data_IF_977257885777
#
_entry.id   IF_977257885777
#
_cell.length_a   1.000
_cell.length_b   1.000
_cell.length_c   1.000
_cell.angle_alpha   90.00
_cell.angle_beta   90.00
_cell.angle_gamma   90.00
#
_symmetry.space_group_name_H-M   'P 1'
#
loop_
_entity.id
_entity.type
_entity.pdbx_description
1 polymer ?
#
# COMPACT_ATOMS: atom_id res chain seq x y z
N UNK A 1 -9.46 9.38 -6.40
CA UNK A 1 -9.68 8.37 -7.41
C UNK A 1 -9.35 8.74 -8.70
N UNK A 2 -7.93 8.29 -8.95
CA UNK A 2 -7.01 8.38 -9.90
C UNK A 2 -7.60 7.88 -11.11
N UNK A 3 -8.48 8.81 -12.06
CA UNK A 3 -8.84 8.54 -13.85
C UNK A 3 -7.87 8.45 -14.79
N UNK A 4 -7.46 6.99 -14.24
CA UNK A 4 -6.42 6.80 -15.38
C UNK A 4 -6.92 6.38 -16.76
N UNK A 5 -8.06 5.64 -16.54
CA UNK A 5 -9.02 5.27 -17.25
C UNK A 5 -9.92 6.18 -18.24
N UNK A 6 -9.98 5.78 -19.52
CA UNK A 6 -10.40 6.22 -20.59
C UNK A 6 -11.16 5.02 -21.29
N UNK A 7 -12.39 4.31 -21.19
CA UNK A 7 -12.63 3.42 -22.21
C UNK A 7 -12.72 3.35 -23.33
N UNK A 8 -12.95 4.83 -24.12
CA UNK A 8 -12.90 4.79 -25.11
C UNK A 8 -11.44 4.43 -25.90
N UNK A 9 -10.06 4.85 -25.40
CA UNK A 9 -8.71 3.96 -25.75
C UNK A 9 -8.52 2.38 -25.85
N UNK A 10 -9.33 1.66 -25.34
CA UNK A 10 -9.22 0.13 -25.40
C UNK A 10 -9.21 -0.19 -26.85
N UNK A 11 -8.26 -1.55 -26.65
CA UNK A 11 -8.25 -2.38 -27.39
C UNK A 11 -8.32 -3.84 -27.14
N UNK A 12 -8.95 -4.62 -27.76
CA UNK A 12 -9.73 -5.90 -27.37
C UNK A 12 -9.00 -7.26 -26.68
N UNK A 13 -8.53 -6.97 -25.56
CA UNK A 13 -7.53 -8.25 -24.79
C UNK A 13 -8.46 -8.98 -23.65
N UNK A 14 -10.13 -8.70 -24.63
CA UNK A 14 -10.75 -9.92 -23.49
C UNK A 14 -10.44 -11.02 -23.37
N UNK A 15 -9.69 -11.89 -23.61
CA UNK A 15 -9.28 -13.13 -23.40
C UNK A 15 -8.71 -13.00 -21.85
N UNK A 16 -7.72 -11.98 -21.79
CA UNK A 16 -6.58 -11.55 -20.39
C UNK A 16 -8.02 -11.44 -19.60
N UNK A 17 -9.04 -10.39 -19.56
CA UNK A 17 -10.04 -10.18 -18.82
C UNK A 17 -10.82 -10.89 -18.19
N UNK A 18 -11.18 -11.79 -19.31
CA UNK A 18 -12.16 -12.99 -18.87
C UNK A 18 -11.54 -14.10 -17.81
N UNK A 19 -10.04 -14.20 -18.20
CA UNK A 19 -9.21 -15.30 -17.30
C UNK A 19 -9.45 -14.32 -15.89
N UNK A 20 -9.14 -13.23 -15.35
CA UNK A 20 -9.33 -12.55 -14.30
C UNK A 20 -10.82 -12.61 -13.75
N UNK A 21 -11.89 -12.31 -14.67
CA UNK A 21 -13.14 -12.65 -14.22
C UNK A 21 -13.66 -14.00 -13.72
N UNK A 22 -12.64 -15.31 -14.17
CA UNK A 22 -12.61 -16.62 -13.78
C UNK A 22 -12.35 -16.91 -12.25
N UNK A 23 -10.51 -16.17 -11.66
CA UNK A 23 -10.00 -15.98 -10.98
C UNK A 23 -11.00 -15.14 -9.74
N UNK A 24 -12.13 -15.00 -10.40
CA UNK A 24 -13.22 -13.89 -9.09
C UNK A 24 -13.65 -15.14 -8.65
N UNK A 25 -14.46 -16.54 -9.32
CA UNK A 25 -15.01 -17.30 -8.96
C UNK A 25 -14.72 -18.17 -7.62
N UNK A 26 -15.52 -18.37 -6.97
CA UNK A 26 -15.00 -19.49 -5.77
C UNK A 26 -14.51 -21.37 -6.55
N UNK A 27 -15.49 -21.53 -7.62
CA UNK A 27 -14.43 -22.84 -8.09
C UNK A 27 -13.76 -22.58 -8.55
N UNK A 28 -12.51 -21.34 -8.46
CA UNK A 28 -11.55 -21.23 -9.13
C UNK A 28 -10.09 -21.74 -8.53
N UNK A 29 -9.46 -22.89 -8.52
CA UNK A 29 -8.46 -22.83 -7.53
C UNK A 29 -6.91 -21.72 -7.94
N UNK A 30 -6.69 -21.50 -9.15
CA UNK A 30 -5.87 -19.94 -9.29
C UNK A 30 -6.27 -19.01 -8.45
N UNK A 31 -5.07 -18.33 -7.91
CA UNK A 31 -5.42 -17.60 -7.09
C UNK A 31 -4.15 -16.19 -7.72
N UNK A 32 -2.91 -16.51 -8.24
CA UNK A 32 -2.41 -15.49 -9.04
C UNK A 32 -2.09 -15.28 -10.45
N UNK A 33 -2.33 -13.78 -10.77
CA UNK A 33 -2.06 -13.68 -12.47
C UNK A 33 -1.08 -13.15 -12.32
N UNK A 34 -0.18 -13.61 -13.37
CA UNK A 34 1.12 -12.84 -13.69
C UNK A 34 1.40 -12.25 -15.12
N UNK A 35 1.07 -11.50 -15.42
CA UNK A 35 0.71 -10.63 -16.74
C UNK A 35 1.97 -9.91 -17.30
N UNK A 36 2.85 -10.82 -18.00
CA UNK A 36 4.08 -10.20 -18.79
C UNK A 36 4.29 -9.52 -19.81
N UNK A 37 4.45 -8.38 -20.38
CA UNK A 37 4.44 -8.03 -21.26
C UNK A 37 6.04 -6.59 -21.40
N UNK A 38 6.42 -6.50 -22.88
CA UNK A 38 7.04 -5.80 -22.94
C UNK A 38 6.63 -4.59 -22.87
N UNK A 39 7.44 -3.23 -23.61
CA UNK A 39 6.75 -1.52 -22.93
C UNK A 39 5.91 -1.48 -23.92
N UNK A 40 4.57 -0.81 -23.27
CA UNK A 40 3.20 -0.17 -24.12
C UNK A 40 2.46 -1.46 -24.90
N UNK A 41 2.59 -2.56 -24.10
CA UNK A 41 1.14 -3.46 -24.35
C UNK A 41 0.29 -3.16 -23.45
N UNK A 42 -0.32 -2.09 -23.06
CA UNK A 42 -1.12 -2.10 -22.53
C UNK A 42 -1.39 -2.93 -21.06
N UNK A 43 -0.64 -3.02 -20.44
CA UNK A 43 -0.46 -3.58 -19.30
C UNK A 43 -1.26 -2.98 -17.86
N UNK A 44 -0.53 -1.67 -17.84
CA UNK A 44 -1.66 -0.61 -17.27
C UNK A 44 -3.15 -0.61 -17.48
N UNK A 45 -2.99 -0.64 -18.74
CA UNK A 45 -4.51 0.01 -18.98
C UNK A 45 -5.64 -1.46 -18.40
N UNK A 46 -4.91 -2.87 -18.84
CA UNK A 46 -5.35 -3.85 -18.53
C UNK A 46 -5.63 -4.13 -16.94
N UNK A 47 -4.70 -3.80 -16.12
CA UNK A 47 -5.18 -3.80 -14.62
C UNK A 47 -5.89 -3.05 -14.17
N UNK A 48 -5.81 -1.29 -14.51
CA UNK A 48 -6.73 -0.78 -14.59
C UNK A 48 -8.15 -1.02 -14.43
N UNK A 49 -8.43 -1.70 -15.81
CA UNK A 49 -9.52 -2.29 -16.24
C UNK A 49 -10.14 -3.34 -14.84
N UNK A 50 -9.32 -4.29 -14.62
CA UNK A 50 -9.42 -4.88 -14.04
C UNK A 50 -9.88 -4.41 -12.26
N UNK A 51 -9.02 -3.18 -11.95
CA UNK A 51 -9.67 -2.74 -10.94
C UNK A 51 -11.01 -2.13 -10.88
N UNK A 52 -11.31 -1.43 -12.30
CA UNK A 52 -12.63 -0.84 -12.06
C UNK A 52 -13.67 -1.68 -12.12
N UNK A 53 -13.63 -2.84 -12.59
CA UNK A 53 -14.90 -4.08 -12.71
C UNK A 53 -14.99 -4.07 -11.20
N UNK A 54 -14.02 -4.60 -10.70
CA UNK A 54 -14.19 -4.97 -8.94
C UNK A 54 -14.83 -3.75 -8.74
N UNK A 55 -14.81 -2.59 -8.66
CA UNK A 55 -15.26 -0.95 -8.06
C UNK A 55 -16.79 -1.01 -8.81
N UNK A 56 -16.75 -1.61 -9.62
CA UNK A 56 -18.57 -1.55 -10.29
C UNK A 56 -19.62 -1.58 -9.23
N UNK A 57 -20.60 -1.03 -9.40
CA UNK A 57 -22.06 -1.36 -7.95
C UNK A 57 -22.28 -2.55 -8.06
N UNK A 58 -22.58 -3.20 -9.68
CA UNK A 58 -23.43 -5.14 -9.69
C UNK A 58 -22.14 -6.10 -8.79
N UNK A 59 -20.89 -5.57 -8.92
CA UNK A 59 -19.82 -6.10 -8.71
C UNK A 59 -18.96 -6.13 -7.33
N UNK A 60 -18.85 -4.49 -6.64
CA UNK A 60 -18.83 -4.10 -5.30
C UNK A 60 -17.86 -5.08 -4.32
N UNK A 61 -16.75 -5.21 -5.19
CA UNK A 61 -15.30 -6.14 -4.29
C UNK A 61 -14.05 -5.05 -4.15
N UNK A 62 -13.92 -5.09 -3.03
CA UNK A 62 -12.70 -4.90 -2.53
C UNK A 62 -11.68 -5.19 -3.62
N UNK A 63 -10.48 -3.82 -3.98
CA UNK A 63 -9.59 -3.88 -4.64
C UNK A 63 -8.63 -2.76 -4.33
N UNK A 64 -7.53 -3.41 -4.68
CA UNK A 64 -6.09 -2.68 -4.45
C UNK A 64 -5.42 -2.39 -5.69
N UNK A 65 -4.89 -1.33 -5.89
CA UNK A 65 -3.97 -0.97 -6.96
C UNK A 65 -2.56 -0.29 -6.79
N UNK A 66 -1.89 -0.95 -6.60
CA UNK A 66 -0.59 -0.03 -6.38
C UNK A 66 0.26 -0.39 -7.61
N UNK A 67 0.69 0.74 -8.44
CA UNK A 67 1.51 0.96 -8.96
C UNK A 67 2.81 1.22 -8.38
N UNK A 68 4.07 0.57 -8.63
CA UNK A 68 5.69 0.71 -8.17
C UNK A 68 6.20 2.13 -8.80
N UNK A 69 5.53 2.56 -10.01
CA UNK A 69 6.18 3.86 -10.76
C UNK A 69 5.52 4.92 -10.05
N UNK A 70 4.22 4.77 -9.51
CA UNK A 70 3.68 5.78 -8.91
C UNK A 70 4.06 6.74 -8.08
N UNK A 71 5.01 7.53 -8.15
CA UNK A 71 5.69 8.65 -7.04
C UNK A 71 4.82 9.29 -5.93
N UNK A 72 3.31 9.53 -5.97
CA UNK A 72 2.48 9.73 -5.35
C UNK A 72 1.78 8.75 -4.17
N UNK A 73 1.81 7.32 -4.57
CA UNK A 73 1.75 6.03 -3.79
C UNK A 73 3.12 5.98 -2.81
N UNK A 74 3.73 6.78 -2.42
CA UNK A 74 5.12 6.51 -1.70
C UNK A 74 5.31 5.30 -0.68
N UNK A 75 5.85 4.06 -1.31
CA UNK A 75 5.79 3.18 -0.91
C UNK A 75 7.77 2.67 -0.72
N UNK A 76 8.19 3.39 0.61
CA UNK A 76 9.68 3.03 0.06
C UNK A 76 10.25 1.52 1.02
N UNK A 77 9.26 1.34 1.91
CA UNK A 77 9.33 0.21 2.38
C UNK A 77 8.17 -0.62 2.59
N UNK A 78 8.59 -1.72 3.26
CA UNK A 78 7.41 -2.48 3.51
C UNK A 78 5.57 -2.27 4.19
N UNK A 79 6.48 -1.03 5.10
CA UNK A 79 5.44 -0.56 6.15
C UNK A 79 4.79 0.91 5.55
N UNK A 80 4.95 1.18 4.18
CA UNK A 80 4.55 2.30 3.41
C UNK A 80 3.28 1.54 2.50
N UNK A 81 3.95 0.13 1.92
CA UNK A 81 3.24 -0.63 1.38
C UNK A 81 1.77 -1.49 1.93
N UNK A 82 1.57 -1.96 3.34
CA UNK A 82 0.89 -2.05 4.26
C UNK A 82 -0.41 -1.11 4.25
N UNK A 83 0.93 0.39 4.72
CA UNK A 83 -0.53 1.82 4.90
C UNK A 83 -0.80 1.52 3.83
N UNK A 84 -0.79 1.59 2.07
CA UNK A 84 -1.24 1.73 1.18
C UNK A 84 -2.61 0.83 0.75
N UNK A 85 -2.32 -0.31 0.98
CA UNK A 85 -3.09 -1.65 1.08
C UNK A 85 -4.40 -1.42 1.69
N UNK A 86 -4.14 -1.53 3.49
CA UNK A 86 -5.22 -1.05 4.52
C UNK A 86 -6.13 0.40 3.82
N UNK A 87 -5.39 1.65 2.97
CA UNK A 87 -5.78 2.66 2.92
C UNK A 87 -6.80 2.33 1.47
N UNK A 88 -6.60 1.86 0.90
CA UNK A 88 -7.22 1.37 -0.43
C UNK A 88 -8.50 0.35 -0.22
N UNK A 89 -8.03 -0.54 0.95
CA UNK A 89 -8.94 -1.23 1.20
C UNK A 89 -10.45 -1.08 1.88
N UNK A 90 -10.12 0.52 2.37
CA UNK A 90 -11.29 0.97 2.69
C UNK A 90 -12.47 0.86 3.78
N UNK A 91 -11.79 -0.11 4.62
CA UNK A 91 -12.23 -0.89 5.99
C UNK A 91 -11.83 -0.58 7.32
N UNK A 92 -11.43 0.25 7.48
CA UNK A 92 -10.99 0.65 8.91
C UNK A 92 -11.03 -0.13 10.43
N UNK A 93 -12.21 -0.57 10.09
CA UNK A 93 -12.49 -1.21 11.22
C UNK A 93 -11.55 -2.18 11.45
N UNK A 94 -11.33 -3.06 10.55
CA UNK A 94 -10.43 -4.75 10.58
C UNK A 94 -9.51 -3.98 10.74
N UNK A 95 -8.58 -2.99 11.13
CA UNK A 95 -7.26 -2.48 10.82
C UNK A 95 -6.62 -1.51 12.20
N UNK A 96 -8.22 -1.54 13.08
CA UNK A 96 -7.55 -1.19 14.59
C UNK A 96 -6.36 -1.69 14.99
N UNK A 97 -6.39 -2.85 15.22
CA UNK A 97 -5.06 -3.61 15.85
C UNK A 97 -3.77 -2.82 15.19
N UNK A 98 -3.85 -3.33 14.04
CA UNK A 98 -2.73 -2.50 13.46
C UNK A 98 -2.22 -1.28 13.76
N UNK A 99 -3.48 -0.27 13.60
CA UNK A 99 -2.97 1.01 13.88
C UNK A 99 -2.28 0.99 15.17
N UNK A 100 -2.92 0.39 16.37
CA UNK A 100 -2.29 0.40 17.46
C UNK A 100 -0.80 0.25 17.53
N UNK A 101 -0.85 -1.09 17.23
CA UNK A 101 0.40 -1.72 17.01
C UNK A 101 1.85 -0.67 16.41
N UNK A 102 1.14 -0.25 14.70
CA UNK A 102 2.13 1.21 14.06
C UNK A 102 2.21 2.13 14.89
N UNK A 103 0.99 3.00 15.65
CA UNK A 103 1.06 3.62 16.77
C UNK A 103 1.87 3.70 18.26
N UNK A 104 2.25 2.29 18.29
CA UNK A 104 3.04 2.07 19.44
C UNK A 104 4.50 2.26 19.04
N UNK A 105 4.87 1.92 17.92
CA UNK A 105 6.15 2.13 17.28
C UNK A 105 6.82 3.65 16.61
N UNK A 106 5.68 4.18 16.40
CA UNK A 106 5.60 5.27 15.58
C UNK A 106 5.47 6.76 15.93
N UNK A 107 6.57 7.56 15.77
CA UNK A 107 6.33 8.97 16.51
C UNK A 107 5.18 9.30 15.70
N UNK A 108 4.05 10.15 16.62
CA UNK A 108 2.96 11.22 15.25
C UNK A 108 3.75 12.54 14.87
N UNK A 109 3.16 12.47 13.80
CA UNK A 109 3.48 13.90 13.15
C UNK A 109 2.79 15.13 13.89
N UNK A 110 3.06 16.00 14.64
CA UNK A 110 2.65 17.35 15.20
C UNK A 110 3.54 17.21 16.74
N UNK A 111 3.88 18.27 17.15
CA UNK A 111 4.91 19.17 18.04
C UNK A 111 4.76 18.32 19.16
N UNK A 112 3.65 18.29 19.79
CA UNK A 112 3.70 17.37 21.45
C UNK A 112 4.57 15.99 21.30
N UNK A 113 4.03 14.86 20.11
CA UNK A 113 5.11 13.71 20.32
C UNK A 113 6.64 13.94 19.96
N UNK A 114 7.25 15.56 19.21
CA UNK A 114 8.29 15.48 19.09
C UNK A 114 8.64 15.82 20.82
N UNK A 115 7.67 16.32 21.67
CA UNK A 115 8.15 16.73 23.12
C UNK A 115 8.57 15.29 23.60
N UNK A 116 7.37 14.20 23.62
CA UNK A 116 7.41 12.93 24.23
C UNK A 116 8.26 12.57 23.78
N UNK A 117 8.81 12.21 22.25
CA UNK A 117 10.17 11.95 22.11
C UNK A 117 11.44 11.89 22.98
N UNK A 118 11.33 13.69 22.93
CA UNK A 118 12.48 14.35 23.86
C UNK A 118 12.07 13.69 25.38
N UNK A 119 11.61 13.63 26.10
CA UNK A 119 10.98 13.16 27.40
C UNK A 119 11.59 11.39 27.76
N UNK A 120 11.18 11.04 26.61
CA UNK A 120 11.21 9.53 26.84
C UNK A 120 13.27 9.41 26.83
N UNK A 121 13.97 10.03 25.77
CA UNK A 121 15.52 9.87 25.10
C UNK A 121 16.28 10.73 26.60
N UNK A 122 15.37 11.72 27.34
CA UNK A 122 15.50 12.38 28.54
C UNK A 122 15.87 11.50 29.54
N UNK A 123 14.74 10.38 29.79
CA UNK A 123 14.49 9.81 30.51
C UNK A 123 15.74 8.46 30.47
N UNK A 124 15.65 7.76 29.14
CA UNK A 124 16.50 6.62 28.56
C UNK A 124 18.39 7.32 29.35
N UNK A 125 18.50 8.19 28.78
CA UNK A 125 19.47 9.43 29.22
C UNK A 125 20.31 9.19 30.39
N UNK A 126 19.13 10.12 31.39
CA UNK A 126 19.78 10.07 32.62
C UNK A 126 19.04 8.90 34.12
N UNK A 127 18.37 7.91 33.59
CA UNK A 127 18.07 6.85 34.36
C UNK A 127 18.37 5.44 34.24
N UNK A 128 18.61 4.69 34.93
CA UNK A 128 18.53 3.36 34.97
C UNK A 128 17.08 2.67 35.42
N UNK A 129 17.45 0.91 35.19
CA UNK A 129 16.11 0.74 35.09
C UNK A 129 15.51 0.26 36.46
N UNK A 130 16.43 0.30 37.73
CA UNK A 130 15.96 0.32 39.00
C UNK A 130 15.26 1.54 39.48
N UNK A 131 16.32 3.12 39.01
CA UNK A 131 15.70 4.36 39.21
C UNK A 131 14.33 4.54 38.79
N UNK A 132 13.67 4.00 37.10
CA UNK A 132 12.32 4.09 36.98
C UNK A 132 11.53 3.34 37.49
N UNK A 133 11.90 2.14 38.31
CA UNK A 133 11.09 1.56 39.25
C UNK A 133 10.37 2.02 40.49
N UNK A 134 12.03 2.82 40.63
CA UNK A 134 11.75 3.89 41.89
C UNK A 134 10.06 5.17 41.35
N UNK A 135 10.66 5.83 40.01
CA UNK A 135 10.29 6.53 39.62
C UNK A 135 8.32 6.03 39.42
N UNK A 136 8.57 4.95 38.90
CA UNK A 136 7.03 4.17 39.01
C UNK A 136 5.75 3.97 40.25
N UNK A 137 6.88 3.67 41.32
CA UNK A 137 6.48 3.78 42.63
C UNK A 137 5.97 4.73 43.36
N UNK A 138 7.37 6.11 42.54
CA UNK A 138 6.75 7.25 43.64
C UNK A 138 5.08 8.04 42.72
N UNK A 139 4.98 7.68 41.91
CA UNK A 139 3.90 8.08 40.88
C UNK A 139 2.85 6.73 40.66
N UNK A 140 2.64 6.06 41.75
CA UNK A 140 1.90 5.30 42.32
C UNK A 140 1.56 3.88 40.70
N UNK A 141 2.32 3.97 40.06
CA UNK A 141 2.25 2.79 38.65
C UNK A 141 3.13 1.19 38.83
N UNK A 142 2.14 0.88 38.98
CA UNK A 142 3.05 -0.56 39.24
C UNK A 142 4.09 -1.26 37.44
N UNK A 143 5.21 -1.15 38.25
CA UNK A 143 6.28 -1.39 37.13
C UNK A 143 5.90 -2.40 36.19
N UNK A 144 5.10 -3.84 36.64
CA UNK A 144 5.06 -4.88 35.77
C UNK A 144 4.08 -4.66 35.21
N UNK A 145 3.17 -3.80 35.12
CA UNK A 145 2.82 -3.52 33.96
C UNK A 145 3.26 -2.65 32.72
N UNK A 146 4.54 -2.56 32.93
CA UNK A 146 4.71 -1.80 31.35
C UNK A 146 5.39 -2.70 30.90
N UNK A 147 5.53 -2.90 29.89
CA UNK A 147 5.71 -3.32 28.44
C UNK A 147 7.46 -3.38 28.22
N UNK A 148 7.90 -4.41 27.88
CA UNK A 148 9.55 -4.37 27.41
C UNK A 148 10.37 -4.66 28.60
N UNK A 149 11.56 -5.22 28.27
CA UNK A 149 12.75 -6.16 29.12
C UNK A 149 13.91 -4.65 29.34
N UNK A 150 14.46 -3.86 28.49
CA UNK A 150 15.00 -3.03 28.15
C UNK A 150 14.76 -1.50 28.69
N UNK A 151 15.90 -1.08 29.32
CA UNK A 151 15.94 0.33 29.13
C UNK A 151 14.86 1.41 28.36
N UNK A 152 14.77 1.58 27.35
CA UNK A 152 14.50 2.06 26.70
C UNK A 152 12.46 1.65 26.50
N UNK A 153 12.49 0.00 26.05
CA UNK A 153 11.47 -0.40 26.06
C UNK A 153 10.36 0.32 27.18
N UNK A 154 10.78 -0.11 28.67
CA UNK A 154 9.97 0.96 29.85
C UNK A 154 9.96 2.03 30.39
N UNK A 155 11.13 2.83 29.47
CA UNK A 155 10.90 4.75 29.37
C UNK A 155 9.61 4.73 28.85
N UNK A 156 9.38 3.92 26.69
CA UNK A 156 8.40 4.18 26.24
C UNK A 156 7.35 4.05 26.80
N UNK A 157 7.27 2.82 27.47
CA UNK A 157 6.10 2.03 27.73
C UNK A 157 4.99 3.10 29.04
N UNK A 158 6.75 3.74 30.20
CA UNK A 158 5.54 4.20 31.23
C UNK A 158 5.12 5.48 30.22
N UNK A 159 6.39 6.83 29.90
CA UNK A 159 5.23 7.40 29.27
C UNK A 159 3.67 7.36 28.19
N UNK A 160 4.26 6.69 27.54
CA UNK A 160 2.60 5.82 26.61
C UNK A 160 1.54 5.50 28.19
N UNK A 161 2.12 5.21 29.10
CA UNK A 161 1.32 4.64 30.27
C UNK A 161 1.10 5.93 30.33
N UNK A 162 1.95 7.00 31.10
CA UNK A 162 1.16 8.25 31.90
C UNK A 162 0.79 9.03 30.86
N UNK A 163 1.09 8.83 29.59
CA UNK A 163 -0.02 10.06 28.28
C UNK A 163 -1.59 9.43 28.52
N UNK A 164 -1.85 7.77 28.39
CA UNK A 164 -3.01 7.32 28.43
C UNK A 164 -4.16 7.79 29.73
N UNK A 165 -3.33 7.61 30.70
CA UNK A 165 -3.95 7.91 31.82
C UNK A 165 -3.65 9.35 32.13
N UNK A 166 -3.79 10.17 31.80
CA UNK A 166 -3.33 11.86 31.69
C UNK A 166 -2.61 11.85 33.08
N UNK A 167 -1.35 11.30 33.39
CA UNK A 167 -0.71 11.05 34.49
C UNK A 167 0.47 12.06 34.28
N UNK A 168 0.95 12.22 33.04
CA UNK A 168 2.58 12.59 32.39
C UNK A 168 3.05 14.02 33.56
N UNK A 169 2.10 14.76 33.69
CA UNK A 169 2.37 16.07 34.34
C UNK A 169 3.00 15.36 35.78
N UNK A 170 3.00 14.67 36.68
CA UNK A 170 3.10 14.07 37.51
C UNK A 170 4.89 13.46 37.55
N UNK A 171 4.90 12.02 36.49
CA UNK A 171 5.84 12.12 35.51
C UNK A 171 7.01 12.72 35.50
N UNK A 172 6.80 14.02 34.78
CA UNK A 172 7.61 15.27 34.50
C UNK A 172 7.99 15.48 35.83
N UNK A 173 7.08 16.03 36.78
CA UNK A 173 7.44 16.90 37.76
C UNK A 173 8.56 16.16 38.86
N UNK A 174 7.95 14.55 38.81
CA UNK A 174 9.15 13.70 39.46
C UNK A 174 10.48 13.58 38.89
N UNK A 175 10.71 13.47 37.79
CA UNK A 175 12.16 13.76 37.03
C UNK A 175 12.26 14.82 37.18
N UNK A 176 11.72 16.08 36.92
CA UNK A 176 12.37 17.47 37.45
C UNK A 176 13.09 17.13 39.04
N UNK A 177 12.21 17.09 39.32
CA UNK A 177 13.20 16.63 41.11
C UNK A 177 14.16 15.90 41.23
N UNK A 178 14.04 14.72 40.43
CA UNK A 178 15.87 13.99 40.48
C UNK A 178 16.79 14.33 39.35
N UNK A 179 16.56 15.66 38.89
CA UNK A 179 16.99 16.19 38.08
C UNK A 179 17.24 17.59 37.47
N UNK A 180 17.26 18.41 38.35
CA UNK A 180 17.03 19.65 38.30
C UNK A 180 17.47 19.88 36.81
N UNK A 181 18.95 19.79 36.92
CA UNK A 181 19.64 20.60 35.76
C UNK A 181 19.12 20.14 33.91
N UNK A 182 18.19 19.40 33.52
CA UNK A 182 17.54 19.11 32.59
C UNK A 182 16.10 19.85 32.42
N UNK A 183 15.69 20.16 31.54
CA UNK A 183 14.71 20.80 30.71
C UNK A 183 13.40 19.53 30.68
N UNK A 184 12.88 19.06 31.43
CA UNK A 184 11.94 18.06 30.60
C UNK A 184 10.48 18.31 30.54
N UNK A 185 10.49 19.65 30.32
CA UNK A 185 9.34 20.17 29.49
C UNK A 185 9.70 21.05 27.94
N UNK A 186 10.40 20.82 27.65
CA UNK A 186 10.99 20.95 26.44
C UNK A 186 10.51 20.09 25.31
N UNK A 187 9.92 20.84 24.06
CA UNK A 187 9.02 19.97 23.50
C UNK A 187 7.52 19.99 23.76
N UNK A 188 6.88 20.09 25.04
CA UNK A 188 5.88 19.62 25.62
C UNK A 188 5.13 20.89 25.97
N UNK A 189 5.15 22.21 25.69
CA UNK A 189 4.77 23.42 25.51
C UNK A 189 3.33 23.49 25.44
N UNK A 190 2.58 22.43 24.89
CA UNK A 190 0.99 22.56 24.68
C UNK A 190 0.31 22.05 25.57
N UNK A 191 1.29 20.99 26.31
CA UNK A 191 0.62 20.00 27.46
C UNK A 191 0.15 20.87 28.85
N UNK A 192 0.95 21.85 28.37
CA UNK A 192 0.87 22.85 30.10
C UNK A 192 -0.35 23.79 29.66
N UNK A 193 -0.74 23.68 28.49
CA UNK A 193 -1.90 24.96 27.81
C UNK A 193 -3.02 24.03 28.03
N UNK A 194 -3.31 22.71 27.26
CA UNK A 194 -4.35 22.15 27.33
C UNK A 194 -5.00 20.81 27.47
N UNK A 195 -4.87 20.37 29.04
CA UNK A 195 -5.02 19.12 29.34
C UNK A 195 -6.44 18.98 28.67
N UNK A 196 -6.19 17.93 27.85
CA UNK A 196 -7.76 17.25 27.11
C UNK A 196 -8.62 16.32 27.98
N UNK A 197 -9.64 16.29 27.72
CA UNK A 197 -10.61 14.81 28.42
C UNK A 197 -10.10 13.41 27.91
N UNK A 198 -10.23 12.74 28.43
CA UNK A 198 -9.42 11.10 28.24
C UNK A 198 -9.91 10.73 26.90
N UNK A 199 -9.28 10.40 25.82
CA UNK A 199 -10.16 9.97 24.27
C UNK A 199 -11.09 8.61 24.74
N UNK A 200 -12.42 8.59 24.86
CA UNK A 200 -12.63 7.65 24.55
C UNK A 200 -12.47 6.92 23.11
N UNK A 201 -12.32 4.88 23.36
CA UNK A 201 -12.45 4.10 22.73
C UNK A 201 -12.65 4.14 21.05
N UNK A 202 -13.31 5.10 21.17
CA UNK A 202 -13.64 5.46 19.22
C UNK A 202 -12.62 5.82 18.92
N UNK A 203 -11.10 6.61 19.46
CA UNK A 203 -10.35 7.25 18.02
C UNK A 203 -8.52 6.69 17.48
N UNK A 204 -8.46 5.20 17.62
CA UNK A 204 -7.83 4.52 17.33
C UNK A 204 -8.66 3.96 15.76
N UNK A 205 -8.84 4.69 15.18
CA UNK A 205 -9.41 4.76 13.34
C UNK A 205 -7.85 4.92 12.76
N UNK A 206 -7.33 5.41 12.94
CA UNK A 206 -6.18 6.15 12.32
C UNK A 206 -4.54 6.12 12.77
N UNK A 207 -3.71 5.86 11.96
CA UNK A 207 -2.27 5.45 12.36
C UNK A 207 -2.05 7.33 12.09
N UNK A 208 -0.70 7.23 13.22
CA UNK A 208 -0.31 8.35 12.94
C UNK A 208 0.96 8.69 12.09
N UNK A 209 1.06 7.79 11.12
CA UNK A 209 2.05 8.22 9.25
C UNK A 209 3.67 8.44 9.97
N UNK A 210 3.69 8.24 11.43
CA UNK A 210 5.24 8.15 12.08
C UNK A 210 5.74 6.72 11.25
N UNK A 211 7.00 7.27 11.42
CA UNK A 211 8.44 6.34 11.25
C UNK A 211 8.83 5.61 11.88
N UNK A 212 8.60 4.51 11.98
CA UNK A 212 9.21 3.29 12.60
C UNK A 212 10.15 3.84 13.63
N UNK A 213 10.06 3.79 14.78
CA UNK A 213 11.56 3.75 15.27
C UNK A 213 11.98 2.53 16.13
N UNK A 214 13.61 2.13 16.04
CA UNK A 214 14.43 0.72 16.10
C UNK A 214 15.33 0.99 16.56
N UNK A 215 15.82 0.92 18.28
CA UNK A 215 16.81 1.19 18.79
C UNK A 215 18.24 -0.32 18.62
N UNK A 216 17.76 -1.29 17.39
CA UNK A 216 18.52 -2.08 16.99
C UNK A 216 18.03 -2.95 15.93
N UNK A 217 19.00 -3.66 15.17
CA UNK A 217 18.04 -4.47 14.07
C UNK A 217 17.24 -5.68 14.22
N UNK A 218 17.40 -6.69 15.72
CA UNK A 218 16.55 -7.38 16.64
C UNK A 218 15.22 -6.39 16.55
N UNK A 219 15.02 -5.54 17.22
CA UNK A 219 14.10 -4.85 17.55
C UNK A 219 12.80 -4.46 16.18
N UNK A 220 13.97 -4.38 15.10
CA UNK A 220 13.00 -3.94 13.90
C UNK A 220 12.56 -4.96 13.42
N UNK A 221 13.72 -6.55 13.44
CA UNK A 221 12.53 -7.38 12.92
C UNK A 221 11.33 -7.66 13.54
N UNK A 222 11.79 -7.53 14.89
CA UNK A 222 10.34 -8.13 15.79
C UNK A 222 9.67 -7.01 15.14
N UNK A 223 9.20 -6.06 15.44
CA UNK A 223 8.16 -5.02 15.13
C UNK A 223 7.67 -5.31 14.14
N UNK A 224 8.32 -5.56 12.64
CA UNK A 224 8.22 -6.06 11.40
C UNK A 224 7.08 -6.93 11.16
N UNK A 225 7.63 -8.20 12.18
CA UNK A 225 6.80 -9.37 12.41
C UNK A 225 5.36 -9.25 13.36
N UNK A 226 5.26 -8.18 14.33
CA UNK A 226 4.27 -8.05 14.56
C UNK A 226 3.68 -7.12 13.65
N UNK A 227 3.75 -6.06 13.16
CA UNK A 227 2.95 -5.43 12.01
C UNK A 227 2.22 -6.70 11.15
N UNK A 228 3.63 -7.01 10.56
CA UNK A 228 2.80 -8.21 9.40
C UNK A 228 1.81 -9.13 10.13
N UNK A 229 2.19 -9.55 11.31
CA UNK A 229 0.95 -10.56 12.18
C UNK A 229 -0.60 -9.98 11.82
N UNK A 230 -0.53 -8.67 12.35
CA UNK A 230 -1.62 -7.78 12.87
C UNK A 230 -1.77 -7.48 11.62
N UNK A 231 -1.41 -7.19 10.67
CA UNK A 231 -1.50 -6.75 9.19
C UNK A 231 -2.71 -7.90 8.60
N UNK A 232 -2.05 -9.31 8.55
CA UNK A 232 -2.57 -10.64 8.13
C UNK A 232 -3.60 -11.10 8.96
N UNK A 233 -4.02 -11.05 10.30
CA UNK A 233 -4.97 -10.98 10.98
C UNK A 233 -5.94 -10.31 10.25
N UNK A 234 -6.08 -9.17 9.94
CA UNK A 234 -6.96 -8.07 9.85
C UNK A 234 -7.14 -8.47 8.50
N UNK A 235 -6.63 -8.94 7.76
CA UNK A 235 -6.83 -9.22 6.00
C UNK A 235 -7.31 -10.50 6.46
N UNK A 236 -7.39 -11.68 6.61
CA UNK A 236 -7.78 -12.77 6.80
C UNK A 236 -9.11 -12.74 7.53
N UNK A 237 -9.37 -12.00 8.39
CA UNK A 237 -10.88 -11.46 8.88
C UNK A 237 -11.80 -11.09 7.46
N UNK A 238 -11.33 -9.47 6.77
CA UNK A 238 -11.46 -9.17 5.61
C UNK A 238 -11.92 -9.99 4.71
N UNK A 239 -11.11 -11.32 4.50
CA UNK A 239 -11.33 -11.89 3.52
C UNK A 239 -12.51 -13.05 3.63
N UNK A 240 -12.56 -13.76 4.60
CA UNK A 240 -13.91 -14.08 5.66
C UNK A 240 -14.77 -13.49 5.34
N UNK A 241 -15.31 -12.55 5.62
CA UNK A 241 -16.04 -11.43 5.69
C UNK A 241 -16.94 -11.20 4.06
N UNK A 242 -15.73 -10.57 3.02
CA UNK A 242 -15.94 -9.70 1.82
C UNK A 242 -15.61 -10.83 0.32
N UNK A 243 -15.34 -11.68 0.47
CA UNK A 243 -14.36 -12.56 -0.69
C UNK A 243 -15.23 -12.13 -1.57
N UNK A 244 -14.69 -12.74 -2.88
CA UNK A 244 -13.00 -12.40 -3.02
C UNK A 244 -12.65 -10.81 -2.75
N UNK A 245 -11.36 -11.24 -2.56
CA UNK A 245 -10.46 -9.72 -2.63
C UNK A 245 -9.18 -9.54 -3.48
N UNK A 246 -9.01 -8.48 -3.89
CA UNK A 246 -8.09 -8.20 -5.20
C UNK A 246 -7.25 -7.27 -5.10
N UNK A 247 -5.47 -7.90 -5.16
CA UNK A 247 -4.84 -7.08 -5.38
C UNK A 247 -3.92 -7.29 -6.52
N UNK A 248 -3.85 -5.77 -7.17
CA UNK A 248 -3.34 -5.51 -8.24
C UNK A 248 -1.83 -4.66 -7.78
N UNK A 249 -0.86 -5.39 -8.45
CA UNK A 249 0.55 -4.68 -8.21
C UNK A 249 0.64 -4.44 -9.94
N UNK A 250 1.32 -3.33 -10.11
CA UNK A 250 1.76 -2.67 -11.63
C UNK A 250 2.96 -2.14 -11.54
N UNK A 251 3.43 -2.36 -12.96
CA UNK A 251 4.85 -1.77 -13.21
C UNK A 251 6.08 -2.60 -12.08
N UNK A 252 5.94 -3.90 -12.30
CA UNK A 252 6.30 -4.68 -11.20
C UNK A 252 8.09 -4.82 -11.39
N UNK A 253 8.56 -4.38 -12.58
CA UNK A 253 10.17 -3.88 -12.57
C UNK A 253 10.85 -2.70 -11.89
N UNK A 254 9.32 -2.01 -11.40
CA UNK A 254 9.72 -0.99 -10.66
C UNK A 254 10.32 -0.70 -8.80
N UNK A 255 9.50 -2.39 -8.70
CA UNK A 255 9.65 -2.41 -7.15
C UNK A 255 10.49 -2.69 -6.50
N UNK A 256 11.09 -1.95 -5.03
CA UNK A 256 12.05 -1.59 -4.36
C UNK A 256 12.32 -3.21 -3.62
N UNK A 257 13.62 -3.43 -3.23
CA UNK A 257 14.02 -5.19 -2.81
C UNK A 257 13.41 -5.22 -1.64
N UNK A 258 12.96 -4.19 -0.83
CA UNK A 258 11.97 -4.85 0.45
C UNK A 258 10.51 -5.15 0.38
N UNK A 259 9.79 -3.92 -0.84
CA UNK A 259 8.34 -4.55 -0.77
C UNK A 259 8.47 -5.91 -1.91
N UNK A 260 10.03 -6.17 -2.59
CA UNK A 260 9.74 -7.47 -3.64
C UNK A 260 9.75 -8.64 -2.33
N UNK A 261 10.84 -8.56 -1.28
CA UNK A 261 10.79 -9.16 0.01
C UNK A 261 9.82 -9.96 0.38
N UNK A 262 8.82 -8.60 1.05
CA UNK A 262 7.34 -8.46 1.39
C UNK A 262 6.72 -9.48 0.91
N UNK A 263 6.56 -9.01 -0.60
CA UNK A 263 5.40 -9.99 -1.95
C UNK A 263 5.87 -11.08 -1.83
N UNK A 264 6.61 -11.62 -1.91
CA UNK A 264 7.48 -12.56 -1.99
C UNK A 264 7.15 -14.00 -1.19
N UNK A 265 7.96 -13.39 -0.12
CA UNK A 265 7.80 -13.90 1.20
C UNK A 265 6.99 -14.11 2.36
N UNK A 266 6.07 -12.94 2.35
CA UNK A 266 4.96 -12.97 3.17
C UNK A 266 4.05 -12.82 2.67
N UNK A 267 3.58 -12.26 2.12
CA UNK A 267 2.25 -12.26 1.58
C UNK A 267 1.86 -13.79 0.29
N UNK A 268 3.23 -13.88 -0.25
CA UNK A 268 2.72 -15.04 -1.65
C UNK A 268 2.83 -16.71 -0.70
N UNK A 269 3.75 -16.48 0.46
CA UNK A 269 3.27 -17.44 0.84
C UNK A 269 2.78 -18.00 1.63
N UNK A 270 2.06 -16.86 2.27
CA UNK A 270 0.37 -17.06 3.35
C UNK A 270 -0.56 -17.66 2.35
N UNK A 271 -0.27 -17.15 0.87
CA UNK A 271 -1.40 -17.72 0.27
C UNK A 271 -1.56 -18.75 -0.06
N UNK A 272 0.44 -19.59 -0.67
CA UNK A 272 0.48 -20.77 -0.73
C UNK A 272 -0.28 -21.42 0.28
N UNK A 273 0.55 -21.16 1.81
CA UNK A 273 -0.40 -21.96 2.75
C UNK A 273 -1.69 -21.68 3.23
N UNK A 274 -2.53 -21.61 1.98
CA UNK A 274 -4.01 -21.40 2.35
C UNK A 274 -4.16 -20.50 3.53
N UNK A 275 -3.47 -19.57 4.07
CA UNK A 275 -3.77 -18.80 4.83
C UNK A 275 -5.11 -17.25 4.65
N UNK A 276 -4.48 -17.40 3.36
CA UNK A 276 -5.53 -16.31 2.56
C UNK A 276 -6.44 -16.84 1.28
N UNK A 277 -7.38 -18.08 1.81
CA UNK A 277 -8.34 -18.00 0.64
C UNK A 277 -8.90 -17.23 0.06
N UNK A 278 -9.54 -17.39 -1.39
CA UNK A 278 -9.83 -15.71 -1.69
C UNK A 278 -9.45 -14.89 -1.74
N UNK A 279 -8.17 -14.68 -1.65
CA UNK A 279 -7.50 -13.24 -2.01
C UNK A 279 -6.97 -13.73 -3.51
N UNK A 280 -7.17 -13.37 -4.05
CA UNK A 280 -6.91 -12.82 -6.02
C UNK A 280 -5.39 -11.81 -6.29
N UNK A 281 -4.42 -12.45 -6.15
CA UNK A 281 -3.06 -11.39 -6.60
C UNK A 281 -3.02 -11.18 -7.97
N UNK A 282 -2.88 -9.96 -8.86
CA UNK A 282 -2.59 -9.83 -10.31
C UNK A 282 -1.28 -9.00 -10.33
N UNK A 283 -0.22 -9.32 -11.28
CA UNK A 283 0.73 -9.29 -10.57
C UNK A 283 1.43 -8.70 -12.53
N UNK A 284 1.46 -6.93 -12.68
CA UNK A 284 1.82 -6.56 -14.11
C UNK A 284 3.09 -6.05 -14.08
N UNK A 285 3.45 -6.49 -14.90
CA UNK A 285 5.08 -5.82 -15.47
C UNK A 285 5.78 -6.60 -16.71
N UNK A 286 6.81 -5.74 -17.17
CA UNK A 286 8.08 -6.31 -18.29
C UNK A 286 8.41 -7.48 -17.69
N UNK A 287 9.24 -7.72 -16.29
CA UNK A 287 9.34 -8.88 -15.49
C UNK A 287 8.61 -9.01 -14.37
N UNK A 288 8.21 -10.54 -13.99
CA UNK A 288 7.39 -10.94 -13.16
C UNK A 288 8.22 -11.66 -11.88
N UNK A 289 7.90 -11.82 -10.83
CA UNK A 289 8.36 -12.37 -9.80
C UNK A 289 9.29 -13.98 -10.26
N UNK A 290 9.84 -14.10 -9.87
CA UNK A 290 10.64 -15.60 -10.01
C UNK A 290 9.65 -16.12 -8.67
N UNK A 291 8.77 -17.19 -8.87
CA UNK A 291 8.13 -17.97 -7.87
C UNK A 291 8.41 -19.33 -8.14
N UNK A 292 9.44 -19.66 -8.53
CA UNK A 292 9.89 -21.08 -8.76
C UNK A 292 9.90 -22.04 -7.91
N UNK A 293 10.56 -21.12 -6.25
CA UNK A 293 11.10 -21.51 -5.16
C UNK A 293 10.04 -21.35 -4.00
N UNK A 294 8.25 -21.17 -4.27
CA UNK A 294 7.29 -21.41 -3.33
C UNK A 294 6.48 -22.47 -3.94
N UNK A 295 6.92 -22.84 -4.74
CA UNK A 295 5.93 -24.09 -5.67
C UNK A 295 4.38 -23.93 -5.48
N UNK A 296 4.08 -23.14 -5.98
CA UNK A 296 2.60 -22.55 -6.10
C UNK A 296 2.34 -22.81 -7.48
N UNK A 297 2.72 -23.85 -8.55
CA UNK A 297 2.17 -23.39 -9.71
C UNK A 297 0.74 -23.93 -9.93
N UNK A 298 0.00 -25.02 -8.84
CA UNK A 298 -1.33 -25.05 -8.70
C UNK A 298 -2.27 -23.47 -8.79
N UNK A 299 -1.37 -22.58 -8.11
CA UNK A 299 -2.68 -21.68 -7.75
C UNK A 299 -1.91 -19.95 -9.31
N UNK A 300 -1.10 -20.49 -9.69
CA UNK A 300 -0.62 -19.84 -10.40
C UNK A 300 -0.79 -19.61 -12.25
N UNK A 301 -1.52 -18.22 -12.52
CA UNK A 301 -1.86 -18.06 -14.13
C UNK A 301 -0.75 -17.58 -14.80
N UNK A 302 0.06 -18.17 -15.81
CA UNK A 302 1.14 -17.09 -16.38
C UNK A 302 0.03 -16.59 -18.15
N UNK A 303 0.18 -15.21 -17.90
CA UNK A 303 -0.47 -14.74 -19.35
C UNK A 303 0.53 -13.84 -19.75
N UNK A 304 1.24 -13.72 -21.14
CA UNK A 304 1.50 -12.43 -22.10
C UNK A 304 0.94 -11.89 -22.50
N UNK A 305 1.17 -10.93 -23.02
CA UNK A 305 0.57 -9.59 -23.46
C UNK A 305 1.16 -9.96 -25.11
N UNK A 306 0.32 -10.31 -26.27
CA UNK A 306 1.02 -10.61 -27.27
C UNK A 306 0.50 -9.09 -28.34
N UNK A 307 1.31 -9.09 -29.29
CA UNK A 307 0.97 -7.99 -30.26
C UNK A 307 0.15 -8.40 -30.73
N UNK A 308 -1.23 -6.93 -31.43
CA UNK A 308 -2.22 -7.20 -32.21
C UNK A 308 -2.02 -7.52 -33.54
N UNK A 309 -2.90 -8.77 -34.30
CA UNK A 309 -3.47 -9.13 -35.42
C UNK A 309 -3.54 -8.10 -36.26
N UNK A 310 -3.52 -7.85 -37.81
CA UNK A 310 -4.55 -7.32 -38.59
C UNK A 310 -5.78 -7.02 -38.63
N UNK A 311 -6.18 -7.79 -37.49
CA UNK A 311 -8.12 -7.78 -37.42
C UNK A 311 -8.02 -6.92 -36.04
N UNK A 312 -7.58 -7.17 -34.97
CA UNK A 312 -7.53 -5.80 -34.39
C UNK A 312 -7.04 -4.71 -34.19
N UNK A 313 -5.61 -4.81 -35.25
CA UNK A 313 -5.37 -3.08 -35.60
C UNK A 313 -6.34 -2.51 -36.22
N UNK A 314 -7.21 -2.77 -36.89
CA UNK A 314 -8.38 -2.41 -37.90
C UNK A 314 -9.51 -2.07 -37.07
N UNK A 315 -9.96 -2.98 -36.17
CA UNK A 315 -10.90 -2.56 -35.44
C UNK A 315 -10.41 -1.85 -34.53
N UNK A 316 -9.23 -1.64 -34.37
CA UNK A 316 -8.98 -0.21 -33.34
C UNK A 316 -9.04 1.19 -34.17
N UNK A 317 -8.59 1.49 -35.25
CA UNK A 317 -8.15 2.46 -36.19
C UNK A 317 -10.21 2.87 -36.44
N UNK A 318 -10.96 1.86 -37.34
CA UNK A 318 -12.30 1.99 -37.84
C UNK A 318 -13.16 2.26 -36.62
N UNK A 319 -13.30 1.16 -35.55
CA UNK A 319 -14.37 1.03 -34.67
C UNK A 319 -13.92 2.12 -33.37
N UNK A 320 -13.05 1.84 -32.99
CA UNK A 320 -13.10 2.68 -31.59
C UNK A 320 -12.09 3.64 -31.93
N UNK A 321 -11.28 4.40 -32.88
CA UNK A 321 -10.73 6.07 -32.68
C UNK A 321 -11.42 6.06 -34.21
N UNK A 322 -12.32 5.86 -34.56
CA UNK A 322 -12.93 6.90 -35.57
C UNK A 322 -12.12 7.11 -36.15
N UNK A 323 -11.04 6.86 -37.12
CA UNK A 323 -10.08 6.91 -37.68
C UNK A 323 -9.86 6.93 -39.35
N UNK A 324 -10.09 6.73 -39.98
CA UNK A 324 -10.66 6.86 -41.85
C UNK A 324 -9.07 6.61 -41.76
N UNK A 325 -8.29 5.73 -42.38
CA UNK A 325 -6.92 5.90 -42.60
C UNK A 325 -7.12 5.89 -44.68
N UNK A 326 -7.14 6.88 -45.39
CA UNK A 326 -6.96 6.85 -46.67
C UNK A 326 -5.60 6.41 -47.30
N UNK A 327 -5.46 5.69 -47.94
CA UNK A 327 -4.04 5.34 -49.16
C UNK A 327 -3.20 4.54 -48.53
N UNK A 328 -2.97 4.14 -46.33
CA UNK A 328 -1.92 3.14 -46.10
C UNK A 328 -2.87 2.00 -46.26
N UNK A 329 -2.41 0.27 -46.30
CA UNK A 329 -2.91 -0.47 -45.61
C UNK A 329 -2.48 -1.23 -44.33
N UNK A 330 -3.57 -1.83 -44.41
CA UNK A 330 -3.49 -1.91 -42.85
C UNK A 330 -2.21 -3.22 -42.48
N UNK A 331 -1.66 -4.05 -43.37
CA UNK A 331 -0.64 -4.54 -43.16
C UNK A 331 0.59 -3.80 -43.08
N UNK A 332 0.98 -2.46 -44.24
CA UNK A 332 1.78 -1.25 -43.64
C UNK A 332 1.50 -0.69 -41.96
N UNK A 333 0.84 -0.30 -41.38
CA UNK A 333 0.63 -0.04 -40.31
C UNK A 333 1.03 -1.11 -39.48
N UNK A 334 0.57 -2.35 -39.44
CA UNK A 334 0.95 -3.56 -38.83
C UNK A 334 2.35 -3.65 -38.47
N UNK A 335 3.13 -3.78 -39.86
CA UNK A 335 4.51 -3.83 -39.65
C UNK A 335 5.22 -2.35 -39.28
N UNK A 336 4.86 -1.45 -39.20
CA UNK A 336 5.44 -0.39 -38.75
C UNK A 336 4.93 -0.16 -37.06
N UNK A 337 4.35 -0.37 -36.98
CA UNK A 337 3.51 -0.34 -35.82
C UNK A 337 3.89 -1.69 -34.75
N UNK A 338 4.40 -2.92 -35.38
CA UNK A 338 4.53 -4.39 -34.63
C UNK A 338 3.41 -4.55 -33.75
N UNK A 339 2.28 -4.24 -34.33
CA UNK A 339 0.93 -4.83 -33.80
C UNK A 339 1.08 -4.20 -31.85
N UNK A 340 2.07 -3.30 -31.59
CA UNK A 340 2.39 -2.39 -30.38
C UNK A 340 1.24 -1.85 -29.81
N UNK A 341 -0.12 -2.17 -28.87
CA UNK A 341 -1.00 -0.84 -28.23
C UNK A 341 -0.69 0.38 -28.21
N UNK A 342 0.63 0.57 -28.00
CA UNK A 342 0.75 2.41 -27.78
C UNK A 342 1.52 2.76 -28.31
N UNK A 343 2.44 1.82 -29.95
CA UNK A 343 2.50 2.62 -30.79
C UNK A 343 1.52 2.89 -31.28
N UNK A 344 0.27 1.82 -31.76
CA UNK A 344 -0.50 2.16 -32.38
C UNK A 344 -1.71 3.75 -32.25
N UNK A 345 -1.43 3.77 -31.02
CA UNK A 345 -2.46 4.85 -30.21
C UNK A 345 -1.59 6.25 -30.55
N UNK A 346 -0.12 6.21 -30.58
CA UNK A 346 0.41 7.36 -31.06
C UNK A 346 -0.06 7.52 -32.64
N UNK A 347 0.13 6.80 -33.54
CA UNK A 347 -0.34 6.68 -34.93
C UNK A 347 -1.91 7.63 -35.25
N UNK A 348 -2.93 6.57 -34.53
CA UNK A 348 -3.75 6.94 -33.94
C UNK A 348 -4.12 8.98 -33.80
N UNK A 349 -3.55 8.95 -32.55
CA UNK A 349 -3.33 10.26 -32.18
C UNK A 349 -2.42 11.57 -33.11
N UNK A 350 -1.78 10.68 -34.11
CA UNK A 350 -1.07 12.13 -35.06
C UNK A 350 -2.00 11.90 -36.35
N UNK A 351 -2.42 10.89 -36.88
CA UNK A 351 -3.85 10.74 -38.09
C UNK A 351 -4.63 11.94 -37.62
N UNK A 352 -5.57 11.34 -36.44
CA UNK A 352 -6.14 12.68 -35.67
C UNK A 352 -5.93 13.96 -35.87
N UNK A 353 -4.92 14.62 -35.40
CA UNK A 353 -3.97 15.74 -35.27
C UNK A 353 -4.30 16.27 -37.21
N UNK A 354 -3.95 15.78 -37.62
CA UNK A 354 -3.93 15.94 -39.07
C UNK A 354 -5.20 16.19 -40.08
N UNK A 355 -6.33 15.41 -39.62
CA UNK A 355 -6.98 15.69 -40.10
C UNK A 355 -7.97 17.06 -39.60
N UNK A 356 -7.48 17.27 -37.99
CA UNK A 356 -8.45 18.57 -37.49
C UNK A 356 -7.30 19.80 -38.04
N UNK A 357 -6.04 19.59 -38.73
CA UNK A 357 -5.28 20.62 -38.64
C UNK A 357 -5.66 20.97 -40.15
N UNK A 358 -6.31 20.06 -41.12
CA UNK A 358 -6.73 20.66 -42.30
C UNK A 358 -8.01 20.98 -42.18
N UNK A 359 -8.61 21.04 -40.68
CA UNK A 359 -9.86 21.85 -40.67
C UNK A 359 -9.78 23.39 -39.99
N UNK A 360 -8.38 23.92 -39.85
CA UNK A 360 -7.76 24.89 -39.23
C UNK A 360 -8.02 26.22 -40.15
N UNK A 361 -8.82 27.33 -39.59
CA UNK A 361 -9.28 28.62 -39.53
C UNK A 361 -9.18 29.30 -40.83
N UNK A 362 -8.32 28.75 -41.59
CA UNK A 362 -8.65 29.46 -43.28
C UNK A 362 -9.73 28.95 -44.45
N UNK A 363 -10.38 27.97 -44.09
CA UNK A 363 -11.60 27.30 -44.89
C UNK A 363 -12.08 28.33 -45.73
N UNK A 364 -12.61 29.20 -44.98
CA UNK A 364 -14.05 30.06 -44.81
C UNK A 364 -13.17 31.48 -45.14
N UNK A 365 -12.18 31.81 -45.82
CA UNK A 365 -11.63 33.17 -46.20
C UNK A 365 -11.26 32.40 -47.82
#
# INVERSE_FOLDING_TARGET
MSNIYNPALFVNQERKFLGFQKLLRPETRQAVMLVQATKDMGKTWLAGRMQDHCLEPTINLPAVYVDFRNPKQDHHDFLGLIRLIRQQLGQPAYFNQLNEIINSYSDAAGTAVSGLGLLRQNIVASFNLDEIRGICLDITINYEELSGETLSARAISLVAYCQRRQVLTMLITRCAELRAHLNWWDGLEMYQANAPAPPTNAAITEDNLGILHTDSAADQTRIERQINDAFFTALAELVADRAPIVLLFDSYEAIKPDADRWLRQELLTRLRDSQLSELVIIITGRQTPDLSDLNMSNLLVKTQLEPFDEAIVREYFEERRNVVIDGLDWRTILVTSGGVPGALAMMADHAMATTSADDDFFSDL
#
